data_IF_529054411393
#
_entry.id   IF_529054411393
#
_cell.length_a   1.000
_cell.length_b   1.000
_cell.length_c   1.000
_cell.angle_alpha   90.00
_cell.angle_beta   90.00
_cell.angle_gamma   90.00
#
_symmetry.space_group_name_H-M   'P 1'
#
loop_
_entity.id
_entity.type
_entity.pdbx_description
1 polymer ?
#
# COMPACT_ATOMS: atom_id res chain seq x y z
N UNK A 1 -5.85 6.11 -1.03
CA UNK A 1 -4.61 6.52 -2.01
C UNK A 1 -4.12 7.90 -2.04
N UNK A 2 -5.29 8.57 -1.59
CA UNK A 2 -4.96 10.38 -2.46
C UNK A 2 -4.03 11.39 -1.55
N UNK A 3 -3.75 10.61 0.16
CA UNK A 3 -2.68 11.00 1.04
C UNK A 3 -1.30 10.73 0.21
N UNK A 4 -0.94 9.43 -0.74
CA UNK A 4 0.47 9.07 -1.01
C UNK A 4 0.58 10.07 -2.56
N UNK A 5 -0.58 10.76 -3.13
CA UNK A 5 -0.12 11.28 -4.11
C UNK A 5 -0.11 12.45 -3.21
N UNK A 6 -0.33 13.29 -2.41
CA UNK A 6 0.51 14.58 -2.26
C UNK A 6 1.95 14.67 -1.94
N UNK A 7 2.31 13.49 -1.59
CA UNK A 7 3.69 13.30 -1.08
C UNK A 7 4.54 12.70 -2.88
N UNK A 8 3.48 12.42 -3.68
CA UNK A 8 4.33 12.21 -5.02
C UNK A 8 4.56 13.69 -5.78
N UNK A 9 3.53 14.36 -5.83
CA UNK A 9 3.15 15.80 -6.09
C UNK A 9 4.66 16.66 -5.46
N UNK A 10 5.46 16.40 -4.43
CA UNK A 10 5.49 17.11 -3.37
C UNK A 10 7.32 16.27 -3.67
N UNK A 11 7.18 15.75 -4.75
CA UNK A 11 8.41 14.47 -5.44
C UNK A 11 9.46 13.73 -3.85
N UNK A 12 8.15 13.04 -3.32
CA UNK A 12 8.44 12.09 -2.54
C UNK A 12 8.68 11.01 -3.40
N UNK A 13 9.66 9.89 -3.05
CA UNK A 13 10.48 8.52 -3.42
C UNK A 13 9.06 7.90 -2.75
N UNK A 14 7.76 7.26 -3.68
CA UNK A 14 6.58 6.74 -3.01
C UNK A 14 6.41 5.37 -3.73
N UNK A 15 6.62 4.27 -2.75
CA UNK A 15 6.22 3.41 -3.01
C UNK A 15 4.32 2.77 -2.65
N UNK A 16 3.72 2.49 -3.61
CA UNK A 16 2.45 1.90 -3.26
C UNK A 16 2.36 0.58 -3.76
N UNK A 17 2.07 -0.63 -2.63
CA UNK A 17 1.75 -1.80 -2.78
C UNK A 17 0.05 -1.95 -2.76
N UNK A 18 -0.38 -2.90 -3.42
CA UNK A 18 -1.06 -3.62 -3.61
C UNK A 18 -1.11 -5.08 -3.29
N UNK A 19 -2.86 -5.57 -2.86
CA UNK A 19 -2.90 -7.06 -2.91
C UNK A 19 -2.86 -7.96 -3.97
N UNK A 20 -1.78 -8.88 -4.31
CA UNK A 20 -1.74 -9.54 -5.58
C UNK A 20 -2.96 -10.44 -6.39
N UNK A 21 -3.94 -10.69 -5.33
CA UNK A 21 -5.21 -11.47 -5.47
C UNK A 21 -6.21 -10.51 -5.72
N UNK A 22 -6.22 -9.18 -5.39
CA UNK A 22 -7.20 -8.20 -5.30
C UNK A 22 -6.73 -8.13 -7.11
N UNK A 23 -7.72 -8.63 -8.10
CA UNK A 23 -7.52 -8.26 -9.65
C UNK A 23 -8.75 -7.91 -10.03
N UNK A 24 -9.81 -7.39 -9.27
CA UNK A 24 -10.88 -6.31 -9.71
C UNK A 24 -10.36 -5.12 -10.24
N UNK A 25 -9.08 -4.57 -9.84
CA UNK A 25 -8.89 -3.66 -10.69
C UNK A 25 -7.35 -4.15 -11.10
N UNK A 26 -7.65 -4.02 -13.06
CA UNK A 26 -6.73 -4.41 -13.59
C UNK A 26 -4.98 -4.56 -13.24
N UNK A 27 -4.74 -5.96 -14.14
CA UNK A 27 -3.05 -6.26 -13.92
C UNK A 27 -2.05 -5.27 -14.07
N UNK A 28 -2.52 -4.15 -14.39
CA UNK A 28 -1.37 -3.39 -15.14
C UNK A 28 -2.02 -1.85 -14.72
N UNK A 29 -2.80 -1.47 -13.61
CA UNK A 29 -3.05 -0.17 -13.26
C UNK A 29 -4.11 0.37 -12.25
N UNK A 30 -3.76 1.08 -11.22
CA UNK A 30 -5.34 1.51 -10.10
C UNK A 30 -5.75 2.22 -10.70
N UNK A 31 -7.27 1.46 -11.12
CA UNK A 31 -8.34 2.35 -11.71
C UNK A 31 -8.76 2.38 -10.61
N UNK A 32 -8.90 3.19 -9.31
CA UNK A 32 -9.40 4.00 -8.49
C UNK A 32 -10.64 4.71 -9.57
N UNK A 33 -11.90 4.28 -8.82
CA UNK A 33 -13.11 4.93 -9.55
C UNK A 33 -12.52 7.19 -10.53
N UNK A 34 -11.39 7.55 -9.57
CA UNK A 34 -10.80 8.24 -10.36
C UNK A 34 -9.58 8.21 -11.39
N UNK A 35 -9.66 8.19 -12.60
CA UNK A 35 -8.75 7.81 -13.66
C UNK A 35 -7.42 7.75 -13.53
N UNK A 36 -6.86 8.53 -12.40
CA UNK A 36 -5.07 9.07 -12.04
C UNK A 36 -4.97 7.22 -11.41
N UNK A 37 -4.55 6.48 -12.45
CA UNK A 37 -3.23 5.36 -12.35
C UNK A 37 -1.71 5.66 -11.54
N UNK A 38 -1.81 5.47 -10.53
CA UNK A 38 -0.44 5.60 -9.47
C UNK A 38 -0.23 3.88 -10.00
N UNK A 39 0.90 3.63 -10.22
CA UNK A 39 1.53 2.13 -10.11
C UNK A 39 1.78 1.72 -8.95
N UNK A 40 1.35 0.68 -8.69
CA UNK A 40 1.10 -0.72 -7.81
C UNK A 40 2.05 -1.56 -7.97
N UNK A 41 3.05 -1.88 -6.78
CA UNK A 41 3.69 -3.41 -6.69
C UNK A 41 2.53 -4.49 -6.01
N UNK A 42 2.19 -5.24 -6.93
CA UNK A 42 1.75 -6.16 -6.50
C UNK A 42 2.43 -7.36 -5.61
N UNK A 43 1.69 -7.83 -4.08
CA UNK A 43 2.13 -8.24 -3.61
C UNK A 43 1.50 -9.68 -2.48
N UNK A 44 2.01 -10.70 -2.49
CA UNK A 44 0.84 -11.51 -1.60
C UNK A 44 1.49 -11.40 0.15
N UNK A 45 2.82 -10.85 0.22
CA UNK A 45 3.28 -10.62 1.89
C UNK A 45 3.97 -9.29 1.82
N UNK A 46 3.52 -8.39 2.77
CA UNK A 46 4.77 -6.96 2.25
C UNK A 46 6.26 -7.61 2.41
N UNK A 47 6.73 -8.59 3.00
CA UNK A 47 8.14 -8.74 3.08
C UNK A 47 8.84 -9.30 1.70
N UNK A 48 8.30 -9.49 0.81
CA UNK A 48 8.30 -9.21 -0.58
C UNK A 48 8.91 -8.75 -1.09
N UNK A 49 8.02 -6.82 -1.10
CA UNK A 49 8.64 -6.22 -1.53
C UNK A 49 9.35 -5.45 0.03
N UNK A 50 10.09 -5.53 0.84
CA UNK A 50 10.57 -4.76 1.87
C UNK A 50 12.12 -4.02 1.24
N UNK A 51 12.28 -5.10 0.36
CA UNK A 51 13.92 -4.21 -0.55
C UNK A 51 13.62 -3.28 -1.06
N UNK A 52 12.13 -2.71 -1.81
CA UNK A 52 11.54 -1.76 -2.03
C UNK A 52 11.45 -0.72 -1.38
N UNK A 53 10.52 -1.16 -0.38
CA UNK A 53 9.99 -0.63 0.81
C UNK A 53 11.31 0.28 1.34
N UNK A 54 12.01 -0.23 1.39
CA UNK A 54 13.70 0.63 2.03
C UNK A 54 14.22 1.91 1.06
N UNK A 55 13.84 1.88 0.12
CA UNK A 55 14.47 2.65 -1.17
C UNK A 55 13.13 3.75 -1.14
N UNK A 56 12.32 3.67 -0.87
CA UNK A 56 10.96 4.45 -0.59
C UNK A 56 11.24 5.69 0.72
N UNK A 57 10.65 6.62 0.72
CA UNK A 57 10.22 7.79 1.88
C UNK A 57 9.03 7.36 2.54
N UNK A 58 7.76 7.04 1.01
CA UNK A 58 6.46 7.24 2.14
C UNK A 58 5.76 5.81 1.14
N UNK A 59 5.37 4.93 1.87
CA UNK A 59 4.94 3.82 1.37
C UNK A 59 3.06 3.71 1.80
N UNK A 60 2.46 3.72 0.38
CA UNK A 60 1.02 3.47 0.70
C UNK A 60 0.70 1.53 0.63
N UNK A 61 0.38 1.76 1.42
CA UNK A 61 -0.57 -0.07 1.76
C UNK A 61 -2.13 -0.13 1.38
N UNK A 62 -2.65 -0.88 0.25
CA UNK A 62 -4.22 -1.01 -0.57
C UNK A 62 -4.51 -2.43 0.26
N UNK A 63 -5.50 -2.25 0.63
CA UNK A 63 -6.69 -3.87 1.16
C UNK A 63 -5.38 -4.24 2.72
N UNK A 64 -4.78 -3.49 3.11
CA UNK A 64 -3.89 -3.97 4.32
C UNK A 64 -4.44 -4.74 5.02
N UNK A 65 -6.07 -5.37 5.40
CA UNK A 65 -6.56 -6.49 6.28
C UNK A 65 -6.41 -7.38 5.57
N UNK A 66 -5.74 -7.95 3.71
CA UNK A 66 -5.36 -9.29 3.34
C UNK A 66 -4.11 -9.52 3.49
N UNK A 67 -3.29 -8.35 3.87
CA UNK A 67 -1.57 -9.02 4.41
C UNK A 67 -1.41 -9.14 5.72
N UNK A 68 -1.01 -10.76 5.79
CA UNK A 68 -1.05 -10.74 7.49
C UNK A 68 0.04 -10.34 8.05
N UNK A 69 1.44 -10.07 7.67
CA UNK A 69 2.63 -8.91 7.90
C UNK A 69 2.19 -7.64 8.04
N UNK A 70 1.12 -7.12 8.12
CA UNK A 70 1.08 -5.90 8.12
C UNK A 70 0.95 -5.09 9.10
N UNK A 71 1.23 -5.26 10.81
CA UNK A 71 1.37 -4.52 11.71
C UNK A 71 3.09 -4.46 11.71
N UNK A 72 3.63 -6.06 11.49
CA UNK A 72 5.09 -5.95 11.54
C UNK A 72 6.24 -4.57 10.96
N UNK A 73 5.07 -5.29 9.42
CA UNK A 73 5.94 -4.45 8.35
C UNK A 73 5.79 -2.94 8.58
N UNK A 74 4.45 -2.66 8.63
CA UNK A 74 4.28 -1.12 9.55
C UNK A 74 5.54 -0.63 10.82
N UNK A 75 5.69 -1.36 11.65
CA UNK A 75 6.08 -1.28 13.02
C UNK A 75 7.85 -0.80 12.56
N UNK A 76 8.29 -1.98 11.54
CA UNK A 76 9.86 -1.64 11.15
C UNK A 76 9.85 -0.74 10.69
N UNK A 77 9.03 -0.41 9.37
CA UNK A 77 9.35 1.09 8.11
C UNK A 77 9.40 1.70 8.85
N UNK A 78 8.09 2.51 9.82
CA UNK A 78 8.08 3.51 10.63
C UNK A 78 9.05 4.07 11.42
N UNK A 79 9.64 2.91 12.11
CA UNK A 79 11.09 2.74 12.89
C UNK A 79 12.02 3.11 12.19
N UNK A 80 12.23 3.13 10.74
CA UNK A 80 13.28 3.23 9.79
C UNK A 80 13.15 4.49 9.39
N UNK A 81 12.04 5.50 9.66
CA UNK A 81 11.46 7.10 9.87
C UNK A 81 10.99 6.94 8.25
N UNK A 82 10.71 5.92 7.70
CA UNK A 82 9.33 6.04 6.96
C UNK A 82 7.85 6.39 6.97
N UNK A 83 7.35 7.39 6.12
CA UNK A 83 5.83 7.16 6.08
C UNK A 83 5.06 6.19 5.41
N UNK A 84 4.61 5.29 6.19
CA UNK A 84 3.41 4.18 6.19
C UNK A 84 1.84 4.87 6.43
N UNK A 85 1.63 4.82 5.02
CA UNK A 85 -0.09 4.85 5.08
C UNK A 85 -0.73 3.62 4.59
N UNK A 86 -1.46 3.03 5.38
CA UNK A 86 -2.30 1.92 5.49
C UNK A 86 -3.76 2.30 4.98
N UNK A 87 -4.48 1.19 3.73
CA UNK A 87 -5.71 1.83 3.85
C UNK A 87 -6.28 0.46 3.53
N UNK A 88 -7.29 -0.06 4.70
CA UNK A 88 -7.85 -1.26 4.82
C UNK A 88 -9.70 -1.07 5.75
N UNK A 89 -9.94 -2.27 5.42
CA UNK A 89 -11.03 -2.22 6.14
C UNK A 89 -11.07 -2.26 7.50
N UNK A 90 -12.25 -2.02 8.15
CA UNK A 90 -11.97 -1.74 9.43
C UNK A 90 -13.19 -3.20 10.12
N UNK A 91 -13.88 -3.71 8.53
CA UNK A 91 -14.56 -4.74 9.45
C UNK A 91 -14.65 -5.61 8.43
N UNK A 92 -15.67 -7.34 8.68
CA UNK A 92 -15.29 -7.85 7.51
C UNK A 92 -16.99 -7.85 6.63
N UNK A 93 -17.81 -8.19 5.83
CA UNK A 93 -19.02 -7.90 5.72
C UNK A 93 -19.84 -8.36 6.57
N UNK A 94 -19.91 -9.02 7.99
CA UNK A 94 -20.54 -9.95 8.87
C UNK A 94 -20.24 -8.47 10.01
N UNK A 95 -19.45 -7.33 9.53
CA UNK A 95 -19.21 -6.84 10.79
C UNK A 95 -18.59 -7.47 12.01
N UNK A 96 -17.45 -8.06 11.68
CA UNK A 96 -16.45 -8.75 12.67
C UNK A 96 -15.47 -8.04 12.02
N UNK A 97 -14.70 -7.20 13.34
CA UNK A 97 -13.33 -6.36 13.55
C UNK A 97 -12.57 -7.90 13.50
#
# INVERSE_FOLDING_TARGET
MRRVRRFQVAQYSCLVIKYAKDTRYSQTGMATHDMSTMEAVPANRLCDVRSLALQACVIGIDEGQFFPDTVEFCEEMANMGKTVIVAALDGTFQRKV
#
